data_IF_142925069445
#
_entry.id   IF_142925069445
#
_cell.length_a   1.000
_cell.length_b   1.000
_cell.length_c   1.000
_cell.angle_alpha   90.00
_cell.angle_beta   90.00
_cell.angle_gamma   90.00
#
_symmetry.space_group_name_H-M   'P 1'
#
loop_
_entity.id
_entity.type
_entity.pdbx_description
1 polymer ?
#
# COMPACT_ATOMS: atom_id res chain seq x y z
N UNK A 1 1.57 1.08 44.60
CA UNK A 1 1.24 1.28 42.34
C UNK A 1 -0.53 1.08 42.55
N UNK A 2 -0.91 2.34 42.77
CA UNK A 2 -2.45 2.34 42.25
C UNK A 2 -3.01 3.20 41.09
N UNK A 3 -1.84 3.94 40.97
CA UNK A 3 -2.59 5.56 39.57
C UNK A 3 -2.39 4.87 38.79
N UNK A 4 -1.67 3.68 37.97
CA UNK A 4 -1.35 3.62 36.48
C UNK A 4 -2.77 2.66 36.18
N UNK A 5 -3.27 1.82 36.93
CA UNK A 5 -4.54 1.24 36.71
C UNK A 5 -5.96 1.91 36.43
N UNK A 6 -5.65 3.79 37.18
CA UNK A 6 -6.47 4.33 36.29
C UNK A 6 -6.66 5.03 35.19
N UNK A 7 -5.55 5.51 34.31
CA UNK A 7 -5.23 5.67 33.23
C UNK A 7 -4.85 4.80 32.13
N UNK A 8 -5.08 3.23 32.68
CA UNK A 8 -5.55 2.40 31.40
C UNK A 8 -6.59 2.07 30.53
N UNK A 9 -7.81 2.98 30.84
CA UNK A 9 -8.94 3.09 29.77
C UNK A 9 -8.29 4.38 28.53
N UNK A 10 -7.83 5.33 29.49
CA UNK A 10 -7.40 7.08 28.98
C UNK A 10 -6.02 5.93 27.27
N UNK A 11 -5.46 5.95 27.71
CA UNK A 11 -4.53 4.59 27.14
C UNK A 11 -4.76 4.17 25.98
N UNK A 12 -5.50 3.25 26.80
CA UNK A 12 -6.26 2.15 25.40
C UNK A 12 -7.12 2.91 24.39
N UNK A 13 -7.71 3.96 24.42
CA UNK A 13 -8.49 4.56 23.98
C UNK A 13 -8.08 5.65 23.08
N UNK A 14 -6.76 6.46 23.58
CA UNK A 14 -5.70 7.30 22.66
C UNK A 14 -4.94 6.30 21.67
N UNK A 15 -4.38 5.02 22.11
CA UNK A 15 -4.22 3.99 20.86
C UNK A 15 -4.24 3.83 20.16
N UNK A 16 -6.00 3.39 20.41
CA UNK A 16 -6.90 2.88 19.70
C UNK A 16 -7.40 4.07 18.57
N UNK A 17 -7.80 4.83 18.70
CA UNK A 17 -7.86 6.30 18.31
C UNK A 17 -6.70 6.79 17.45
N UNK A 18 -5.40 6.56 18.19
CA UNK A 18 -4.39 6.75 17.12
C UNK A 18 -4.06 5.80 15.71
N UNK A 19 -4.66 4.51 16.06
CA UNK A 19 -4.02 3.52 15.13
C UNK A 19 -4.98 3.68 14.25
N UNK A 20 -6.23 3.93 14.61
CA UNK A 20 -7.65 4.15 13.76
C UNK A 20 -7.17 5.84 12.85
N UNK A 21 -6.92 6.74 13.04
CA UNK A 21 -6.13 8.24 12.47
C UNK A 21 -4.89 7.11 12.01
N UNK A 22 -3.87 6.61 11.72
CA UNK A 22 -3.44 6.16 10.98
C UNK A 22 -3.50 5.20 9.72
N UNK A 23 -4.57 4.48 10.10
CA UNK A 23 -4.92 3.32 8.93
C UNK A 23 -6.12 4.58 8.08
N UNK A 24 -6.44 5.18 8.19
CA UNK A 24 -6.76 6.43 7.83
C UNK A 24 -6.34 6.80 6.37
N UNK A 25 -5.21 7.41 7.32
CA UNK A 25 -3.83 8.35 6.41
C UNK A 25 -3.00 7.78 5.55
N UNK A 26 -3.29 6.30 5.55
CA UNK A 26 -2.79 5.29 4.61
C UNK A 26 -3.52 4.48 3.70
N UNK A 27 -4.83 5.13 4.02
CA UNK A 27 -5.59 3.90 3.29
C UNK A 27 -5.60 4.29 1.67
N UNK A 28 -5.71 3.40 0.52
CA UNK A 28 -5.11 3.80 -0.82
C UNK A 28 -6.84 4.32 -1.32
N UNK A 29 -6.22 5.76 -2.17
CA UNK A 29 -7.16 6.13 -3.27
C UNK A 29 -7.91 5.04 -3.98
N UNK A 30 -9.37 5.32 -4.59
CA UNK A 30 -10.21 4.67 -4.93
C UNK A 30 -9.50 4.54 -6.87
N UNK A 31 -8.69 5.19 -7.26
CA UNK A 31 -8.31 5.71 -8.57
C UNK A 31 -7.16 6.44 -7.94
N UNK A 32 -6.25 6.63 -9.37
CA UNK A 32 -4.77 6.96 -9.65
C UNK A 32 -3.69 5.92 -8.67
N UNK A 33 -2.56 6.12 -8.73
CA UNK A 33 -1.31 5.73 -8.05
C UNK A 33 -1.18 4.64 -6.97
N UNK A 34 -1.48 3.50 -6.65
CA UNK A 34 -1.30 3.07 -5.43
C UNK A 34 -0.21 1.66 -5.68
N UNK A 35 0.54 1.42 -4.15
CA UNK A 35 1.67 0.19 -3.90
C UNK A 35 0.56 -0.97 -4.30
N UNK A 36 0.39 -1.61 -4.20
CA UNK A 36 0.22 -3.31 -4.19
C UNK A 36 0.97 -4.05 -3.60
N UNK A 37 0.80 -4.95 -3.04
CA UNK A 37 1.69 -5.90 -2.16
C UNK A 37 1.06 -7.23 -2.57
N UNK A 38 1.85 -8.27 -2.76
CA UNK A 38 1.82 -9.23 -2.99
C UNK A 38 2.66 -10.27 -1.95
N UNK A 39 1.80 -11.46 -1.80
CA UNK A 39 3.10 -12.97 -1.03
C UNK A 39 4.79 -12.45 -1.27
N UNK A 40 5.27 -12.68 -0.63
CA UNK A 40 6.66 -12.58 -0.27
C UNK A 40 7.01 -13.87 -1.40
N UNK A 41 6.58 -14.63 -2.05
CA UNK A 41 7.23 -15.40 -3.02
C UNK A 41 6.52 -15.21 -4.18
N UNK A 42 5.99 -13.99 -4.35
CA UNK A 42 5.56 -13.29 -5.63
C UNK A 42 6.66 -12.74 -6.57
N UNK A 43 7.19 -13.30 -7.60
CA UNK A 43 7.90 -12.51 -7.98
C UNK A 43 7.43 -10.92 -8.92
N UNK A 44 8.34 -10.46 -9.27
CA UNK A 44 8.23 -8.54 -9.58
C UNK A 44 7.33 -8.91 -11.07
N UNK A 45 7.64 -9.95 -11.65
CA UNK A 45 6.91 -10.23 -13.08
C UNK A 45 5.96 -10.59 -12.97
N UNK A 46 5.18 -11.56 -12.06
CA UNK A 46 4.18 -12.28 -11.31
C UNK A 46 3.41 -10.53 -11.18
N UNK A 47 3.73 -10.06 -9.92
CA UNK A 47 3.37 -9.05 -9.99
C UNK A 47 2.30 -7.86 -10.80
N UNK A 48 3.52 -7.22 -11.60
CA UNK A 48 3.26 -6.63 -12.96
C UNK A 48 2.53 -7.34 -13.95
N UNK A 49 2.37 -8.72 -14.03
CA UNK A 49 1.66 -9.48 -15.01
C UNK A 49 0.03 -9.56 -14.03
N UNK A 50 0.05 -9.71 -12.71
CA UNK A 50 -1.55 -9.43 -11.79
C UNK A 50 -1.78 -7.69 -12.06
N UNK A 51 -1.16 -6.93 -11.82
CA UNK A 51 -1.72 -5.72 -12.23
C UNK A 51 -2.39 -5.29 -13.86
N UNK A 52 -1.47 -5.36 -14.52
CA UNK A 52 -1.84 -5.61 -16.15
C UNK A 52 -3.31 -6.76 -16.60
N UNK A 53 -3.55 -7.21 -15.64
CA UNK A 53 -4.74 -8.47 -15.58
C UNK A 53 -6.03 -7.94 -15.01
N UNK A 54 -5.38 -7.27 -13.81
CA UNK A 54 -6.33 -6.50 -13.14
C UNK A 54 -7.02 -5.23 -14.06
N UNK A 55 -6.60 -4.63 -14.95
CA UNK A 55 -7.01 -3.42 -15.90
C UNK A 55 -6.04 -2.29 -15.48
N UNK A 56 -4.97 -2.47 -14.44
CA UNK A 56 -4.14 -1.17 -14.02
C UNK A 56 -2.63 -1.35 -15.00
N UNK A 57 -1.88 -0.37 -14.80
CA UNK A 57 -0.74 -0.34 -15.40
C UNK A 57 0.63 -0.01 -14.19
N UNK A 58 1.57 -0.91 -14.40
CA UNK A 58 2.82 -1.14 -13.36
C UNK A 58 3.52 0.31 -13.70
N UNK A 59 3.29 1.27 -12.98
CA UNK A 59 4.44 2.44 -12.70
C UNK A 59 5.94 2.48 -12.73
N UNK A 60 6.00 1.65 -11.45
CA UNK A 60 7.73 0.67 -11.10
C UNK A 60 7.93 -0.11 -10.34
N UNK A 61 8.95 -0.33 -9.88
CA UNK A 61 9.34 -1.70 -8.91
C UNK A 61 9.13 -0.54 -7.48
N UNK A 62 9.11 -1.18 -6.58
CA UNK A 62 9.96 -0.64 -4.70
C UNK A 62 10.50 -1.15 -4.96
N UNK A 63 11.75 -0.90 -3.56
CA UNK A 63 12.70 -1.72 -2.78
C UNK A 63 12.64 -2.87 -2.14
N UNK A 64 10.99 -3.25 -2.26
CA UNK A 64 10.55 -5.09 -1.78
C UNK A 64 10.22 -5.70 -3.73
N UNK A 65 10.67 -6.82 -3.66
CA UNK A 65 10.23 -7.27 -4.92
C UNK A 65 9.36 -7.72 -5.11
N UNK A 66 8.32 -7.91 -3.68
CA UNK A 66 6.70 -8.48 -4.02
C UNK A 66 5.87 -6.94 -3.81
N UNK A 67 6.04 -5.52 -4.19
CA UNK A 67 5.83 -4.54 -3.73
C UNK A 67 5.67 -3.69 -5.08
N UNK A 68 5.08 -3.54 -5.60
CA UNK A 68 4.54 -2.78 -7.00
C UNK A 68 3.80 -1.34 -7.10
N UNK A 69 4.19 -0.50 -7.91
CA UNK A 69 3.21 1.11 -7.90
C UNK A 69 2.45 0.56 -9.23
N UNK A 70 1.32 0.75 -9.07
CA UNK A 70 0.41 0.80 -10.12
C UNK A 70 -0.61 1.44 -10.00
N UNK A 71 -0.84 2.44 -11.01
CA UNK A 71 -2.18 3.32 -11.56
C UNK A 71 -3.44 2.50 -11.79
N UNK A 72 -4.15 2.65 -10.74
CA UNK A 72 -5.95 2.26 -10.94
C UNK A 72 -6.40 3.33 -11.79
N UNK A 73 -6.95 2.68 -13.13
CA UNK A 73 -8.13 3.74 -14.12
C UNK A 73 -9.46 3.89 -13.40
N UNK A 74 -9.75 3.08 -12.68
CA UNK A 74 -11.17 2.68 -12.40
C UNK A 74 -10.88 1.88 -10.69
N UNK A 75 -12.33 2.41 -10.02
CA UNK A 75 -12.79 2.17 -8.84
C UNK A 75 -12.70 0.26 -8.67
N UNK A 76 -12.83 -0.33 -9.53
CA UNK A 76 -13.09 -2.22 -9.59
C UNK A 76 -11.16 -2.84 -9.49
N UNK A 77 -10.28 -1.80 -9.96
CA UNK A 77 -9.18 -2.28 -10.06
C UNK A 77 -8.86 -3.24 -8.51
N UNK A 78 -9.01 -2.43 -7.36
CA UNK A 78 -8.23 -2.89 -6.15
C UNK A 78 -9.18 -4.40 -6.07
N UNK A 79 -10.60 -4.85 -6.14
CA UNK A 79 -11.25 -6.20 -6.14
C UNK A 79 -10.43 -7.54 -7.28
N UNK A 80 -10.42 -6.32 -8.73
CA UNK A 80 -10.05 -7.21 -9.28
C UNK A 80 -8.26 -8.46 -9.31
N UNK A 81 -7.65 -7.35 -8.56
CA UNK A 81 -6.17 -7.43 -7.96
C UNK A 81 -6.15 -8.13 -6.74
N UNK A 82 -7.13 -8.03 -5.99
CA UNK A 82 -7.33 -8.99 -4.38
C UNK A 82 -7.81 -10.15 -5.15
N UNK A 83 -8.57 -10.93 -6.09
CA UNK A 83 -9.03 -11.94 -6.97
C UNK A 83 -8.05 -12.38 -7.61
N UNK A 84 -7.03 -11.96 -7.97
CA UNK A 84 -5.94 -12.36 -8.40
C UNK A 84 -4.10 -12.39 -8.13
N UNK A 85 -4.69 -12.47 -6.51
CA UNK A 85 -3.23 -12.50 -5.24
C UNK A 85 -3.09 -11.47 -4.87
N UNK A 86 -3.39 -10.19 -4.50
CA UNK A 86 -2.83 -9.11 -4.07
C UNK A 86 -3.65 -9.37 -2.53
N UNK A 87 -2.51 -8.80 -1.74
CA UNK A 87 -2.94 -9.07 0.03
C UNK A 87 -3.76 -7.46 0.14
N UNK A 88 -2.74 -6.23 0.09
CA UNK A 88 -3.02 -5.17 0.58
C UNK A 88 -2.78 -4.25 -0.71
N UNK A 89 -3.33 -3.06 -0.06
CA UNK A 89 -2.91 -1.77 -1.40
C UNK A 89 -2.89 -0.94 -0.16
N UNK A 90 -1.86 0.36 -0.63
CA UNK A 90 -1.68 1.54 0.05
C UNK A 90 -1.45 2.53 -0.32
N UNK A 91 -1.21 3.70 -0.10
CA UNK A 91 -1.30 5.14 -0.71
C UNK A 91 0.20 5.33 -1.35
N UNK A 92 0.88 5.52 -2.39
CA UNK A 92 1.97 5.39 -3.17
C UNK A 92 2.68 6.58 -2.69
N UNK A 93 2.16 7.79 -2.03
CA UNK A 93 3.02 9.02 -1.32
C UNK A 93 4.14 8.20 -0.86
N UNK A 94 5.44 8.27 -1.23
CA UNK A 94 7.29 8.12 -0.99
C UNK A 94 7.21 6.61 -0.77
N UNK A 95 6.29 6.29 -1.65
CA UNK A 95 6.65 4.54 -1.98
C UNK A 95 7.60 4.30 -3.59
N UNK A 96 7.53 5.44 -3.99
CA UNK A 96 8.47 5.97 -4.93
C UNK A 96 9.72 5.88 -5.22
N UNK A 97 10.85 5.43 -5.82
CA UNK A 97 11.91 5.19 -5.55
C UNK A 97 12.52 6.55 -5.56
N UNK A 98 13.54 6.76 -4.75
CA UNK A 98 14.29 8.10 -5.15
C UNK A 98 13.98 8.50 -6.65
N UNK A 99 13.67 9.48 -7.67
CA UNK A 99 13.65 9.95 -8.53
C UNK A 99 15.14 9.74 -8.78
N UNK A 100 15.98 8.69 -9.67
CA UNK A 100 17.02 8.57 -10.67
C UNK A 100 17.29 10.09 -11.30
N UNK A 101 18.07 10.83 -10.69
CA UNK A 101 18.59 12.19 -11.69
C UNK A 101 19.01 11.50 -12.48
N UNK A 102 18.58 11.68 -14.18
CA UNK A 102 18.25 11.64 -14.94
C UNK A 102 19.78 12.30 -15.46
N UNK A 103 21.31 12.03 -14.72
CA UNK A 103 22.02 12.83 -15.41
C UNK A 103 22.35 12.77 -16.80
N UNK A 104 22.13 13.55 -17.52
CA UNK A 104 22.41 14.38 -18.74
C UNK A 104 23.41 13.35 -19.25
N UNK A 105 23.23 12.31 -20.52
CA UNK A 105 24.39 12.66 -21.66
C UNK A 105 24.03 13.14 -22.60
#
# INVERSE_FOLDING_TARGET
MSHMRQFAPALIFSTVSFVLIAAFMLAPQAKGEMAVAFPPFTSEETAWSIVRQAGGYAVGPTQLPNIVVAYAGDADFQRRARDLGALFFLNATGLCAPQLDRETT
#
